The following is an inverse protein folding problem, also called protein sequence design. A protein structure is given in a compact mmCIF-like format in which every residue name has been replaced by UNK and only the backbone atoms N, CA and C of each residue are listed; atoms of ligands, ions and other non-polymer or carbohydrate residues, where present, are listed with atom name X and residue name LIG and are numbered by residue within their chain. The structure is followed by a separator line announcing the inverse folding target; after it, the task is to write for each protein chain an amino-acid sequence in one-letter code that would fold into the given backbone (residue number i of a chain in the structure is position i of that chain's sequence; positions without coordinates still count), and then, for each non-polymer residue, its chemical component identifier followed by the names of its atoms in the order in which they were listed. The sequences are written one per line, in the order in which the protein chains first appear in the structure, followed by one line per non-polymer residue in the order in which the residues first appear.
data_IF_783440532301
#
_entry.id   IF_783440532301
#
_cell.length_a   1.000
_cell.length_b   1.000
_cell.length_c   1.000
_cell.angle_alpha   90.00
_cell.angle_beta   90.00
_cell.angle_gamma   90.00
#
_symmetry.space_group_name_H-M   'P 1'
#
loop_
_entity.id
_entity.type
_entity.pdbx_description
1 polymer ?
#
# COMPACT_ATOMS: atom_id res chain seq x y z
N UNK A 1 3.47 15.53 -5.77
CA UNK A 1 3.50 14.33 -4.67
C UNK A 1 3.07 15.37 -3.41
N UNK A 2 2.30 15.38 -3.35
CA UNK A 2 1.93 16.74 -2.48
C UNK A 2 1.71 16.21 -0.88
N UNK A 3 1.39 15.04 -0.89
CA UNK A 3 0.68 13.98 0.55
C UNK A 3 2.30 13.90 0.88
N UNK A 4 3.19 13.25 0.48
CA UNK A 4 4.54 13.44 0.72
C UNK A 4 4.97 14.14 1.32
N UNK A 5 5.81 15.44 0.25
CA UNK A 5 5.70 16.51 0.67
C UNK A 5 5.01 17.32 1.95
N UNK A 6 3.90 17.23 2.19
CA UNK A 6 3.76 17.91 2.97
C UNK A 6 3.55 16.81 4.42
N UNK A 7 3.78 15.60 4.78
CA UNK A 7 4.35 14.40 5.69
C UNK A 7 5.61 14.89 5.92
N UNK A 8 6.69 15.17 5.36
CA UNK A 8 8.05 15.39 5.38
C UNK A 8 7.96 16.83 6.13
N UNK A 9 7.34 17.75 5.80
CA UNK A 9 7.27 18.93 6.02
C UNK A 9 6.74 18.94 7.89
N UNK A 10 5.14 18.17 7.87
CA UNK A 10 5.09 17.86 9.10
C UNK A 10 6.23 16.84 10.26
N UNK A 11 7.14 16.22 9.59
CA UNK A 11 8.40 15.85 10.55
C UNK A 11 8.36 14.51 10.27
N UNK A 12 8.14 13.61 9.08
CA UNK A 12 7.72 12.17 8.95
C UNK A 12 9.41 12.13 8.57
N UNK A 13 9.82 11.51 9.29
CA UNK A 13 11.21 10.61 9.18
C UNK A 13 11.35 8.97 9.99
N UNK A 14 12.19 8.32 9.21
CA UNK A 14 12.49 6.86 9.68
C UNK A 14 10.81 6.10 9.83
N UNK A 15 9.93 6.79 9.49
CA UNK A 15 8.76 5.76 9.15
C UNK A 15 8.67 4.12 8.74
N UNK A 16 9.90 3.66 8.62
CA UNK A 16 9.97 2.12 8.56
C UNK A 16 10.20 1.71 10.13
N UNK A 17 10.36 2.43 10.85
CA UNK A 17 10.39 1.78 12.16
C UNK A 17 9.48 2.43 12.99
N UNK A 18 8.55 1.52 13.44
CA UNK A 18 7.22 1.83 14.07
C UNK A 18 7.63 2.61 15.58
N UNK A 19 8.90 2.50 16.32
CA UNK A 19 9.15 3.98 17.31
C UNK A 19 9.34 5.04 16.74
N UNK A 20 9.36 5.71 15.38
CA UNK A 20 9.49 6.35 14.98
C UNK A 20 8.26 6.99 14.13
N UNK A 21 7.76 5.84 13.76
CA UNK A 21 6.00 6.10 12.63
C UNK A 21 4.97 7.15 13.96
N UNK A 22 4.57 8.01 12.83
CA UNK A 22 3.49 9.02 14.07
C UNK A 22 2.56 9.43 12.73
N UNK A 23 2.00 8.82 12.69
CA UNK A 23 -0.08 8.53 12.55
C UNK A 23 -0.64 9.43 11.76
N UNK A 24 -0.30 10.68 12.68
CA UNK A 24 -0.79 12.21 12.77
C UNK A 24 -0.52 12.88 11.50
N UNK A 25 1.08 12.42 11.40
CA UNK A 25 1.66 13.61 10.39
C UNK A 25 0.86 12.84 8.88
N UNK A 26 0.96 11.89 8.19
CA UNK A 26 0.08 11.06 7.45
C UNK A 26 -0.88 11.49 7.27
N UNK A 27 -2.19 11.30 8.43
CA UNK A 27 -3.68 11.29 8.43
C UNK A 27 -3.44 13.05 8.08
N UNK A 28 -2.73 13.95 8.43
CA UNK A 28 -2.74 15.59 7.95
C UNK A 28 -2.55 15.69 6.75
N UNK A 29 -1.63 15.10 6.46
CA UNK A 29 -1.06 15.17 5.12
C UNK A 29 -2.05 15.09 4.08
N UNK A 30 -2.40 13.35 4.41
CA UNK A 30 -3.92 13.09 3.53
C UNK A 30 -4.92 14.54 3.63
N UNK A 31 -5.35 14.79 4.49
CA UNK A 31 -6.10 16.00 4.52
C UNK A 31 -6.04 16.97 3.65
N UNK A 32 -4.65 17.82 4.10
CA UNK A 32 -4.63 18.78 3.42
C UNK A 32 -4.03 19.06 2.17
N UNK A 33 -4.08 17.49 1.73
CA UNK A 33 -3.75 17.45 0.07
C UNK A 33 -4.90 16.90 -0.69
N UNK A 34 -5.99 16.45 0.01
CA UNK A 34 -7.26 15.78 -0.26
C UNK A 34 -6.84 14.11 -1.08
N UNK A 35 -6.16 13.45 -0.72
CA UNK A 35 -5.50 12.74 -0.82
C UNK A 35 -6.55 11.40 0.17
N UNK A 36 -7.04 10.79 -0.59
CA UNK A 36 -7.98 9.75 -0.11
C UNK A 36 -7.31 8.57 0.53
N UNK A 37 -7.13 8.58 1.71
CA UNK A 37 -5.88 7.07 1.92
C UNK A 37 -7.07 5.70 2.16
N UNK A 38 -8.35 5.99 2.32
CA UNK A 38 -8.98 4.67 2.06
C UNK A 38 -9.50 4.33 0.77
N UNK A 39 -9.57 5.16 0.10
CA UNK A 39 -9.32 4.84 -1.38
C UNK A 39 -8.40 3.89 -1.91
N UNK A 40 -6.61 4.11 -1.63
CA UNK A 40 -5.71 3.31 -1.80
C UNK A 40 -5.84 2.13 -1.13
N UNK A 41 -5.89 2.53 0.30
CA UNK A 41 -5.77 1.04 1.39
C UNK A 41 -7.05 -0.03 0.95
N UNK A 42 -8.22 0.48 0.86
CA UNK A 42 -9.48 -0.27 0.87
C UNK A 42 -10.21 -0.99 -0.66
N UNK A 43 -9.25 -0.73 -1.73
CA UNK A 43 -9.71 -0.53 -3.21
C UNK A 43 -9.38 -2.43 -3.83
N UNK A 44 -10.29 -3.01 -4.12
CA UNK A 44 -9.14 -4.29 -5.16
C UNK A 44 -8.88 -3.57 -6.28
N UNK A 45 -7.55 -4.01 -5.83
CA UNK A 45 -6.62 -3.88 -7.47
C UNK A 45 -7.05 -5.35 -8.18
N UNK A 46 -7.73 -4.86 -9.71
CA UNK A 46 -7.73 -5.84 -10.42
C UNK A 46 -6.70 -6.57 -10.89
N UNK A 47 -6.48 -7.93 -11.48
CA UNK A 47 -4.95 -8.44 -12.16
C UNK A 47 -4.75 -8.01 -12.90
N UNK A 48 -5.64 -7.48 -13.91
CA UNK A 48 -5.58 -6.33 -15.01
C UNK A 48 -4.47 -5.54 -14.83
N UNK A 49 -4.87 -4.42 -13.77
CA UNK A 49 -4.07 -3.07 -13.93
C UNK A 49 -2.82 -3.36 -12.82
N UNK A 50 -2.00 -2.89 -13.94
CA UNK A 50 -0.51 -3.30 -13.34
C UNK A 50 0.20 -2.62 -12.31
N UNK A 51 0.58 -3.01 -11.41
CA UNK A 51 0.93 -2.91 -9.86
C UNK A 51 1.85 -1.67 -9.90
N UNK A 52 1.80 -0.43 -8.86
CA UNK A 52 2.66 0.71 -8.87
C UNK A 52 4.19 -0.18 -8.52
N UNK A 53 4.62 -1.24 -7.97
CA UNK A 53 5.64 -2.07 -7.95
C UNK A 53 5.91 -2.91 -8.83
N UNK A 54 5.24 -3.33 -10.13
CA UNK A 54 5.51 -3.84 -11.02
C UNK A 54 6.79 -4.05 -11.73
N UNK A 55 7.30 -3.11 -11.61
CA UNK A 55 8.96 -2.63 -11.74
C UNK A 55 10.24 -3.39 -11.59
N UNK A 56 9.65 -3.66 -10.22
CA UNK A 56 10.68 -4.32 -9.21
C UNK A 56 10.86 -5.94 -9.68
N UNK A 57 11.76 -6.11 -10.55
CA UNK A 57 12.36 -7.55 -10.84
C UNK A 57 12.42 -8.84 -9.64
N UNK A 58 11.39 -9.23 -9.49
CA UNK A 58 10.96 -10.19 -8.09
C UNK A 58 11.25 -11.84 -8.76
N UNK A 59 12.74 -12.40 -7.97
CA UNK A 59 13.27 -14.04 -8.96
C UNK A 59 11.47 -14.57 -9.00
N UNK A 60 10.89 -14.34 -8.70
CA UNK A 60 8.97 -14.99 -9.31
C UNK A 60 8.65 -14.06 -9.84
N UNK A 61 7.93 -14.72 -11.14
CA UNK A 61 7.45 -14.20 -12.09
C UNK A 61 5.87 -13.88 -11.52
N UNK A 62 5.46 -12.90 -12.03
CA UNK A 62 3.69 -12.18 -12.30
C UNK A 62 2.97 -13.62 -11.71
N UNK A 63 2.86 -14.60 -12.58
CA UNK A 63 2.39 -15.77 -12.82
C UNK A 63 2.07 -16.48 -11.51
N UNK A 64 3.17 -16.70 -10.82
CA UNK A 64 3.44 -17.40 -9.60
C UNK A 64 2.87 -17.02 -8.44
N UNK A 65 3.06 -15.38 -8.69
CA UNK A 65 2.52 -14.76 -7.57
C UNK A 65 0.85 -14.37 -7.71
N UNK A 66 0.30 -14.54 -8.53
CA UNK A 66 -1.05 -14.37 -8.67
C UNK A 66 -1.39 -16.34 -8.50
N UNK A 67 -0.92 -17.11 -9.13
CA UNK A 67 -1.44 -18.47 -8.41
C UNK A 67 -1.03 -18.50 -6.62
N UNK A 68 -0.69 -17.74 -6.18
CA UNK A 68 -0.55 -18.23 -4.87
C UNK A 68 -1.36 -17.42 -4.15
N UNK A 69 -1.98 -15.86 -4.88
CA UNK A 69 -2.55 -15.40 -4.10
C UNK A 69 -4.01 -15.89 -4.64
N UNK A 70 -4.53 -16.21 -5.47
CA UNK A 70 -5.71 -17.46 -5.90
C UNK A 70 -5.81 -18.79 -4.99
N UNK A 71 -4.64 -19.18 -4.74
CA UNK A 71 -4.61 -20.36 -3.49
C UNK A 71 -4.90 -19.78 -2.24
N UNK A 72 -4.15 -18.50 -1.27
CA UNK A 72 -4.61 -18.27 -0.03
C UNK A 72 -6.06 -17.60 -0.07
N UNK A 73 -6.91 -16.81 -0.94
CA UNK A 73 -7.89 -16.75 -1.09
C UNK A 73 -8.88 -17.65 -0.74
N UNK A 74 -8.84 -18.62 -1.80
CA UNK A 74 -9.74 -20.50 -1.50
C UNK A 74 -9.20 -20.78 -0.18
N UNK A 75 -7.94 -20.51 -0.03
CA UNK A 75 -7.92 -20.87 1.80
C UNK A 75 -9.06 -19.98 2.90
N UNK A 76 -8.70 -18.71 2.74
CA UNK A 76 -9.59 -18.03 3.89
C UNK A 76 -10.93 -18.15 3.45
N UNK A 77 -11.29 -18.41 2.23
CA UNK A 77 -13.23 -18.75 1.75
C UNK A 77 -13.55 -20.24 2.58
N UNK A 78 -12.25 -20.83 2.87
CA UNK A 78 -13.10 -22.39 3.11
C UNK A 78 -12.95 -22.44 4.94
N UNK A 79 -12.25 -21.47 5.65
CA UNK A 79 -11.89 -21.38 6.77
C UNK A 79 -13.35 -20.49 7.53
N UNK A 80 -13.24 -19.54 6.95
CA UNK A 80 -14.60 -18.57 7.31
C UNK A 80 -16.44 -18.99 7.59
#
# INVERSE_FOLDING_TARGET
ADAIEAAWRAGARLDAWDEHFRTERWTGAFEQTGVDAAFFGRREIPESEPLPWAHIVCHRGRDVLLREYHQMRETLAAEG
#
